data_IF_820088456274
#
_entry.id   IF_820088456274
#
_cell.length_a   1.000
_cell.length_b   1.000
_cell.length_c   1.000
_cell.angle_alpha   90.00
_cell.angle_beta   90.00
_cell.angle_gamma   90.00
#
_symmetry.space_group_name_H-M   'P 1'
#
loop_
_entity.id
_entity.type
_entity.pdbx_description
1 polymer ?
#
# COMPACT_ATOMS: atom_id res chain seq x y z
N UNK A 1 -6.51 5.31 10.82
CA UNK A 1 -5.87 4.85 9.55
C UNK A 1 -5.24 6.31 9.53
N UNK A 2 -3.61 5.78 8.80
CA UNK A 2 -2.71 6.95 8.49
C UNK A 2 -2.74 7.61 6.86
N UNK A 3 -3.31 8.98 6.69
CA UNK A 3 -3.86 9.01 5.27
C UNK A 3 -2.92 8.78 4.30
N UNK A 4 -0.92 9.28 4.70
CA UNK A 4 -0.35 8.46 4.34
C UNK A 4 -0.06 7.25 3.26
N UNK A 5 -0.60 5.98 3.77
CA UNK A 5 -0.90 4.66 3.27
C UNK A 5 -1.58 5.08 2.40
N UNK A 6 -2.83 6.14 1.47
CA UNK A 6 -3.06 5.96 0.69
C UNK A 6 -2.18 6.31 -0.55
N UNK A 7 -1.13 7.11 -0.47
CA UNK A 7 -0.10 6.89 -1.68
C UNK A 7 0.85 5.91 -1.90
N UNK A 8 0.53 4.98 -0.64
CA UNK A 8 0.81 3.28 -1.12
C UNK A 8 0.55 2.58 -1.89
N UNK A 9 -1.32 3.16 -1.73
CA UNK A 9 -1.97 1.88 -2.53
C UNK A 9 -2.28 2.81 -4.14
N UNK A 10 -2.34 4.08 -4.18
CA UNK A 10 -2.30 4.27 -5.12
C UNK A 10 -0.62 3.83 -6.09
N UNK A 11 0.27 4.17 -5.91
CA UNK A 11 1.73 3.41 -6.16
C UNK A 11 1.43 1.84 -6.75
N UNK A 12 0.73 1.23 -6.13
CA UNK A 12 0.63 -0.13 -5.86
C UNK A 12 -0.45 -0.46 -7.19
N UNK A 13 -1.22 0.49 -7.22
CA UNK A 13 -2.39 0.20 -8.28
C UNK A 13 -1.51 0.66 -9.52
N UNK A 14 -1.11 1.77 -10.08
CA UNK A 14 -0.07 2.34 -10.74
C UNK A 14 0.54 1.17 -11.34
N UNK A 15 1.73 0.80 -10.42
CA UNK A 15 2.49 -0.32 -10.64
C UNK A 15 1.70 -1.57 -11.77
N UNK A 16 0.44 -2.06 -10.78
CA UNK A 16 -0.45 -3.09 -11.23
C UNK A 16 -0.37 -3.32 -12.98
N UNK A 17 -1.61 -1.82 -13.02
CA UNK A 17 -1.98 -1.04 -14.39
C UNK A 17 -0.50 -1.52 -14.79
N UNK A 18 0.47 -0.59 -14.92
CA UNK A 18 1.61 -0.38 -15.73
C UNK A 18 2.30 -1.81 -15.89
N UNK A 19 2.38 -3.37 -15.26
CA UNK A 19 2.05 -4.11 -15.76
C UNK A 19 1.51 -5.29 -16.67
N UNK A 20 0.09 -4.58 -16.39
CA UNK A 20 -0.44 -4.98 -17.32
C UNK A 20 -1.06 -4.82 -18.61
N UNK A 21 -0.24 -3.43 -18.86
CA UNK A 21 -0.21 -2.44 -20.26
C UNK A 21 1.01 -3.31 -21.07
N UNK A 22 2.40 -3.15 -20.28
CA UNK A 22 3.75 -4.32 -20.50
C UNK A 22 2.83 -5.43 -21.12
N UNK A 23 2.88 -6.39 -20.16
CA UNK A 23 2.18 -7.65 -21.13
C UNK A 23 1.41 -8.01 -21.20
N UNK A 24 0.46 -7.04 -21.78
CA UNK A 24 -0.69 -7.53 -22.26
C UNK A 24 -1.85 -7.84 -21.94
N UNK A 25 -1.73 -7.59 -20.60
CA UNK A 25 -2.54 -8.34 -19.51
C UNK A 25 -4.15 -7.30 -19.70
N UNK A 26 -5.10 -7.87 -18.76
CA UNK A 26 -6.16 -7.23 -18.58
C UNK A 26 -7.62 -8.73 -18.65
N UNK A 27 -8.82 -7.62 -18.00
CA UNK A 27 -10.18 -8.07 -17.54
C UNK A 27 -10.99 -8.24 -18.56
N UNK A 28 -11.58 -8.78 -18.95
CA UNK A 28 -12.83 -9.37 -19.71
C UNK A 28 -14.20 -8.24 -19.44
N UNK A 29 -13.94 -8.24 -18.19
CA UNK A 29 -14.88 -7.50 -17.54
C UNK A 29 -14.85 -7.01 -16.17
N UNK A 30 -15.06 -5.85 -15.31
CA UNK A 30 -14.88 -5.61 -14.16
C UNK A 30 -15.09 -7.19 -13.03
N UNK A 31 -13.94 -7.09 -12.38
CA UNK A 31 -14.11 -8.13 -11.73
C UNK A 31 -14.11 -7.51 -10.26
N UNK A 32 -16.02 -7.70 -10.09
CA UNK A 32 -17.16 -7.66 -9.07
C UNK A 32 -17.20 -9.16 -8.24
N UNK A 33 -16.90 -9.63 -7.29
CA UNK A 33 -16.15 -9.40 -6.24
C UNK A 33 -14.92 -8.82 -6.01
N UNK A 34 -14.04 -7.82 -5.56
CA UNK A 34 -12.72 -7.56 -5.53
C UNK A 34 -11.89 -9.17 -4.93
N UNK A 35 -12.06 -9.86 -5.12
CA UNK A 35 -11.85 -11.30 -5.08
C UNK A 35 -10.42 -11.41 -6.12
N UNK A 36 -9.23 -12.18 -5.61
CA UNK A 36 -8.57 -12.84 -6.27
C UNK A 36 -9.11 -13.97 -7.81
N UNK A 37 -10.17 -14.97 -7.24
CA UNK A 37 -10.53 -15.80 -7.70
C UNK A 37 -11.40 -15.10 -8.85
N UNK A 38 -12.09 -13.88 -8.17
CA UNK A 38 -12.93 -13.10 -9.41
C UNK A 38 -12.38 -12.57 -10.39
N UNK A 39 -10.92 -12.49 -10.42
CA UNK A 39 -9.89 -11.69 -11.07
C UNK A 39 -9.47 -13.12 -12.31
N UNK A 40 -8.80 -14.29 -12.06
CA UNK A 40 -8.89 -15.17 -12.82
C UNK A 40 -9.66 -15.64 -13.49
N UNK A 41 -10.96 -15.84 -12.53
CA UNK A 41 -12.43 -16.17 -13.69
C UNK A 41 -12.97 -15.27 -14.69
N UNK A 42 -12.40 -14.14 -14.66
CA UNK A 42 -12.75 -12.88 -15.42
C UNK A 42 -11.27 -12.59 -16.38
N UNK A 43 -10.19 -13.47 -16.78
CA UNK A 43 -8.95 -13.46 -16.80
C UNK A 43 -9.48 -14.41 -18.65
N UNK A 44 -8.80 -13.87 -19.57
CA UNK A 44 -9.23 -14.03 -21.16
C UNK A 44 -7.99 -15.09 -20.74
N UNK A 45 -8.39 -16.26 -21.43
CA UNK A 45 -7.15 -17.52 -21.98
C UNK A 45 -5.70 -17.24 -23.02
N UNK A 46 -4.97 -17.00 -21.76
CA UNK A 46 -3.33 -16.38 -22.35
C UNK A 46 -2.86 -15.31 -21.76
N UNK A 47 -4.18 -14.54 -20.75
CA UNK A 47 -3.52 -13.54 -20.07
C UNK A 47 -3.29 -13.63 -18.26
N UNK A 48 -2.92 -14.85 -17.85
CA UNK A 48 -3.24 -15.36 -16.53
C UNK A 48 -1.88 -14.71 -15.90
N UNK A 49 -0.38 -15.03 -16.87
CA UNK A 49 0.17 -14.44 -16.17
C UNK A 49 0.29 -13.26 -16.41
N UNK A 50 0.06 -12.38 -17.55
CA UNK A 50 0.06 -10.94 -17.23
C UNK A 50 -0.33 -10.75 -15.84
N UNK A 51 -1.56 -11.20 -15.51
CA UNK A 51 -2.23 -10.75 -14.38
C UNK A 51 -2.00 -10.81 -13.39
N UNK A 52 -1.38 -12.47 -13.23
CA UNK A 52 -0.82 -12.75 -11.75
C UNK A 52 0.61 -11.85 -11.38
N UNK A 53 1.22 -11.67 -12.31
CA UNK A 53 2.74 -10.91 -12.34
C UNK A 53 2.26 -9.56 -12.14
N UNK A 54 1.39 -8.69 -12.75
CA UNK A 54 0.68 -7.57 -12.28
C UNK A 54 -0.12 -7.74 -10.53
N UNK A 55 -0.95 -8.14 -10.31
CA UNK A 55 -1.14 -8.73 -8.82
C UNK A 55 0.13 -8.49 -7.80
N UNK A 56 1.18 -9.68 -8.47
CA UNK A 56 1.93 -9.74 -7.28
C UNK A 56 3.20 -8.68 -7.73
N UNK A 57 3.93 -7.67 -8.94
CA UNK A 57 4.44 -6.30 -8.98
C UNK A 57 3.20 -5.24 -7.60
N UNK A 58 2.01 -5.06 -8.14
CA UNK A 58 1.17 -4.30 -7.01
C UNK A 58 1.32 -4.23 -5.62
N UNK A 59 1.32 -5.88 -5.66
CA UNK A 59 1.41 -6.08 -3.72
C UNK A 59 2.62 -5.68 -3.52
N UNK A 60 3.86 -6.55 -4.19
CA UNK A 60 5.05 -6.09 -3.71
C UNK A 60 5.44 -4.46 -3.31
N UNK A 61 5.11 -3.44 -4.39
CA UNK A 61 4.93 -1.95 -4.02
C UNK A 61 4.28 -1.54 -3.58
N UNK A 62 2.98 -2.35 -2.96
CA UNK A 62 1.96 -1.13 -1.61
C UNK A 62 2.87 -1.77 -0.88
N UNK A 63 3.57 -3.04 -0.37
CA UNK A 63 4.00 -3.63 0.78
C UNK A 63 5.45 -2.67 1.25
N UNK A 64 5.74 -2.58 0.21
CA UNK A 64 7.44 -1.98 0.43
C UNK A 64 7.16 -0.34 0.81
N UNK A 65 6.53 0.38 0.03
CA UNK A 65 5.62 1.78 0.27
C UNK A 65 5.81 2.00 1.71
N UNK A 66 4.46 1.34 1.79
CA UNK A 66 3.89 1.52 2.95
C UNK A 66 5.02 0.73 4.45
N UNK A 67 5.66 -0.12 4.18
CA UNK A 67 6.72 -0.58 5.23
C UNK A 67 7.60 0.60 5.43
N UNK A 68 8.07 1.13 4.64
CA UNK A 68 8.91 2.60 4.68
C UNK A 68 8.33 3.58 5.03
N UNK A 69 6.92 3.65 4.69
CA UNK A 69 6.18 5.06 5.72
C UNK A 69 5.93 4.43 6.84
N UNK A 70 5.11 3.91 7.31
CA UNK A 70 5.02 3.18 8.51
C UNK A 70 6.06 2.91 9.12
N UNK A 71 7.37 3.13 9.15
CA UNK A 71 8.59 3.38 9.27
C UNK A 71 9.25 4.80 10.47
N UNK A 72 8.96 5.36 9.00
CA UNK A 72 8.60 6.93 9.00
C UNK A 72 8.05 7.48 10.64
N UNK A 73 6.68 7.11 10.45
CA UNK A 73 5.66 7.40 10.69
C UNK A 73 6.15 7.67 12.22
N UNK A 74 6.29 6.01 12.81
CA UNK A 74 6.56 5.60 14.33
C UNK A 74 7.60 6.32 14.79
N UNK A 75 8.77 6.74 14.37
CA UNK A 75 9.92 7.58 14.66
C UNK A 75 9.39 8.90 14.94
N UNK A 76 8.44 9.42 14.09
CA UNK A 76 7.83 10.79 14.55
C UNK A 76 7.04 10.73 15.91
N UNK A 77 6.40 9.42 15.89
CA UNK A 77 5.50 9.36 17.29
C UNK A 77 6.55 9.02 18.75
N UNK A 78 7.31 8.45 18.57
CA UNK A 78 8.36 8.39 19.68
C UNK A 78 8.99 9.90 20.13
N UNK A 79 9.22 10.15 18.97
CA UNK A 79 9.74 11.94 19.16
C UNK A 79 8.57 12.43 20.02
N UNK A 80 7.20 12.87 19.97
CA UNK A 80 6.78 13.74 20.00
C UNK A 80 6.03 13.10 21.47
N UNK A 81 6.13 11.70 22.15
CA UNK A 81 5.74 11.79 23.64
C UNK A 81 6.81 11.51 24.27
N UNK A 82 8.13 11.33 23.61
CA UNK A 82 9.25 12.02 24.64
C UNK A 82 9.32 13.63 24.85
N UNK A 83 9.37 14.29 24.19
CA UNK A 83 8.81 15.79 23.90
C UNK A 83 8.13 16.23 24.34
N UNK A 84 6.69 15.21 24.89
CA UNK A 84 5.27 15.63 25.22
C UNK A 84 5.28 15.56 26.80
N UNK A 85 6.45 14.09 27.40
CA UNK A 85 6.37 13.94 28.58
C UNK A 85 8.00 14.95 29.32
N UNK A 86 8.46 15.46 28.39
CA UNK A 86 10.12 16.70 29.35
C UNK A 86 8.91 17.62 29.51
N UNK A 87 7.67 18.02 28.45
CA UNK A 87 6.73 19.50 28.59
C UNK A 87 6.01 18.85 30.07
N UNK A 88 5.70 17.86 30.32
CA UNK A 88 4.65 17.65 31.52
C UNK A 88 5.73 17.76 32.83
N UNK A 89 7.01 16.99 32.73
CA UNK A 89 8.02 16.93 33.80
C UNK A 89 8.45 19.11 34.19
N UNK A 90 8.54 20.21 33.33
CA UNK A 90 9.13 20.80 33.48
C UNK A 90 8.01 21.66 34.29
N UNK A 91 6.52 21.19 33.63
CA UNK A 91 5.41 22.48 34.27
C UNK A 91 5.54 21.68 35.39
N UNK A 92 5.36 20.55 35.94
CA UNK A 92 5.65 19.75 37.21
C UNK A 92 7.02 20.00 38.03
N UNK A 93 7.65 20.48 37.49
CA UNK A 93 9.08 21.02 38.36
C UNK A 93 8.84 22.91 38.67
N UNK A 94 7.86 23.45 37.83
CA UNK A 94 7.64 25.30 37.83
C UNK A 94 6.69 25.18 39.11
N UNK A 95 6.31 24.09 40.52
CA UNK A 95 5.31 24.35 40.83
C UNK A 95 6.05 23.95 42.27
#
# INVERSE_FOLDING_TARGET
MNPRLILAVILGGMTGVFTLTILGGGLVSPASPGSILAVLAMTPKGAYFANIAGVCAAMAVSFVVSAILLKTSKVKEEDDIEAATRRMQDMKAGV
#
